data_IF_889917127609
#
_entry.id   IF_889917127609
#
_cell.length_a   1.000
_cell.length_b   1.000
_cell.length_c   1.000
_cell.angle_alpha   90.00
_cell.angle_beta   90.00
_cell.angle_gamma   90.00
#
_symmetry.space_group_name_H-M   'P 1'
#
loop_
_entity.id
_entity.type
_entity.pdbx_description
1 polymer ?
#
# COMPACT_ATOMS: atom_id res chain seq x y z
N UNK A 1 1.30 14.85 1.55
CA UNK A 1 1.69 13.84 1.18
C UNK A 1 2.64 13.06 0.84
N UNK A 2 3.51 12.05 0.96
CA UNK A 2 3.83 11.27 0.58
C UNK A 2 3.38 9.84 0.23
N UNK A 3 3.86 9.21 -0.59
CA UNK A 3 3.37 7.64 -1.73
C UNK A 3 4.90 6.94 -1.75
N UNK A 4 5.17 5.81 -1.35
CA UNK A 4 5.54 4.66 -1.01
C UNK A 4 5.64 4.04 -1.74
N UNK A 5 6.01 3.01 -2.44
CA UNK A 5 5.92 1.77 -3.21
C UNK A 5 7.21 1.00 -2.26
N UNK A 6 6.57 -0.99 -1.80
CA UNK A 6 7.59 -1.16 -1.39
C UNK A 6 7.38 -2.35 -2.17
N UNK A 7 8.98 -3.04 -2.74
CA UNK A 7 8.86 -4.96 -3.12
C UNK A 7 9.22 -5.40 -1.74
N UNK A 8 8.36 -6.78 -1.23
CA UNK A 8 8.25 -7.10 0.12
C UNK A 8 9.14 -8.58 -0.63
N UNK A 9 10.47 -8.85 -0.13
CA UNK A 9 11.00 -9.99 -0.38
C UNK A 9 10.87 -10.83 0.46
N UNK A 10 10.05 -12.02 0.04
CA UNK A 10 9.94 -12.91 0.97
C UNK A 10 9.19 -14.36 0.20
N UNK A 11 9.28 -15.66 0.50
CA UNK A 11 8.46 -16.75 0.10
C UNK A 11 6.95 -16.81 1.45
N UNK A 12 6.86 -16.13 1.50
CA UNK A 12 5.21 -16.64 2.43
C UNK A 12 4.31 -17.10 1.26
N UNK A 13 3.48 -17.06 0.60
CA UNK A 13 2.27 -17.51 0.11
C UNK A 13 1.45 -16.23 0.27
N UNK A 14 0.74 -15.97 1.42
CA UNK A 14 -0.23 -15.28 2.15
C UNK A 14 0.04 -13.76 2.32
N UNK A 15 1.42 -13.42 2.18
CA UNK A 15 1.72 -12.12 2.29
C UNK A 15 1.69 -11.50 1.17
N UNK A 16 1.31 -10.02 1.09
CA UNK A 16 1.69 -9.46 0.07
C UNK A 16 2.90 -9.11 -0.80
N UNK A 17 3.51 -9.31 -2.04
CA UNK A 17 4.95 -8.65 -2.78
C UNK A 17 5.03 -7.75 -3.02
N UNK A 18 4.09 -6.58 -2.50
CA UNK A 18 3.89 -5.29 -3.28
C UNK A 18 3.42 -4.46 -2.36
N UNK A 19 3.96 -3.33 -2.22
CA UNK A 19 2.61 -2.51 -0.97
C UNK A 19 3.06 -1.31 -1.75
N UNK A 20 1.89 -0.72 -1.79
CA UNK A 20 1.45 1.01 -1.95
C UNK A 20 0.92 1.73 -1.30
N UNK A 21 1.27 2.52 -0.50
CA UNK A 21 0.94 3.44 0.06
C UNK A 21 0.99 4.80 0.37
N UNK A 22 -0.05 5.59 0.37
CA UNK A 22 -0.46 7.04 0.69
C UNK A 22 -0.21 7.25 1.99
N UNK A 23 0.91 8.40 2.37
CA UNK A 23 0.94 8.38 3.74
C UNK A 23 0.96 10.41 3.92
N UNK A 24 0.44 10.95 5.36
CA UNK A 24 0.39 11.71 5.56
C UNK A 24 1.58 12.42 5.86
N UNK A 25 1.35 14.07 6.44
CA UNK A 25 2.15 14.88 7.26
C UNK A 25 3.04 14.35 8.43
N UNK A 26 2.50 13.51 9.65
CA UNK A 26 2.14 12.97 10.08
C UNK A 26 2.74 11.30 10.09
N UNK A 27 2.98 11.32 9.14
CA UNK A 27 3.53 9.96 8.38
C UNK A 27 1.96 8.45 8.70
N UNK A 28 0.86 8.61 8.97
CA UNK A 28 -0.06 8.06 9.04
C UNK A 28 -0.61 7.18 7.48
N UNK A 29 -0.99 6.18 7.29
CA UNK A 29 -1.31 5.65 6.28
C UNK A 29 -3.09 5.82 6.40
N UNK A 30 -2.80 6.55 4.77
CA UNK A 30 -4.38 7.35 4.55
C UNK A 30 -5.57 6.27 3.52
N UNK A 31 -4.11 5.66 2.29
CA UNK A 31 -4.76 5.30 1.76
C UNK A 31 -3.52 3.86 1.33
N UNK A 32 -4.20 2.76 1.23
CA UNK A 32 -2.78 1.24 0.40
C UNK A 32 -3.15 0.50 -0.48
N UNK A 33 -2.44 -0.17 -1.10
CA UNK A 33 -2.96 -1.07 -1.57
C UNK A 33 -1.82 -2.27 -1.96
N UNK A 34 -2.34 -3.58 -1.31
CA UNK A 34 -1.43 -4.38 -1.35
C UNK A 34 -1.45 -5.70 -2.77
N UNK A 35 -0.48 -5.91 -3.30
CA UNK A 35 -0.50 -6.98 -4.56
C UNK A 35 0.07 -8.11 -4.11
N UNK A 36 -0.47 -9.86 -4.43
CA UNK A 36 -0.39 -10.95 -4.06
C UNK A 36 0.47 -11.22 -4.84
N UNK A 37 1.38 -12.58 -4.82
CA UNK A 37 1.95 -13.21 -5.82
C UNK A 37 0.77 -14.18 -6.34
N UNK A 38 -0.30 -14.37 -6.25
CA UNK A 38 -1.22 -14.98 -6.87
C UNK A 38 -2.30 -14.43 -7.35
N UNK A 39 -2.19 -13.07 -7.35
CA UNK A 39 -2.75 -12.08 -8.28
C UNK A 39 -3.66 -11.67 -7.76
N UNK A 40 -4.26 -11.56 -6.49
CA UNK A 40 -5.09 -11.10 -5.47
C UNK A 40 -4.63 -9.45 -5.21
N UNK A 41 -5.33 -9.12 -4.95
CA UNK A 41 -5.13 -7.51 -4.90
C UNK A 41 -6.02 -7.64 -3.02
N UNK A 42 -5.10 -6.23 -2.28
CA UNK A 42 -6.21 -5.70 -1.06
C UNK A 42 -5.85 -4.21 -1.38
N UNK A 43 -6.92 -3.64 -1.09
CA UNK A 43 -6.79 -2.21 -0.55
C UNK A 43 -7.38 -1.81 0.71
N UNK A 44 -6.93 -0.82 0.84
CA UNK A 44 -7.65 0.20 2.58
C UNK A 44 -7.75 1.90 2.31
N UNK A 45 -8.62 2.47 3.11
CA UNK A 45 -8.77 3.63 2.59
C UNK A 45 -9.08 3.91 4.74
N UNK A 46 -9.57 5.20 5.42
CA UNK A 46 -10.24 4.90 6.92
C UNK A 46 -11.72 3.93 6.98
N UNK A 47 -12.15 4.48 5.53
CA UNK A 47 -13.63 4.03 5.75
C UNK A 47 -13.61 2.37 4.79
N UNK A 48 -12.77 1.95 4.20
CA UNK A 48 -12.60 0.75 3.44
C UNK A 48 -11.69 0.01 3.59
N UNK A 49 -11.92 -1.60 3.98
CA UNK A 49 -10.67 -2.57 3.87
C UNK A 49 -11.48 -3.43 2.68
N UNK A 50 -10.98 -3.97 2.05
CA UNK A 50 -11.21 -4.81 1.12
C UNK A 50 -9.65 -6.20 0.61
N UNK A 51 -9.98 -7.18 0.52
CA UNK A 51 -9.18 -8.57 0.32
C UNK A 51 -8.19 -8.97 1.65
N UNK A 52 -9.07 -8.50 2.63
CA UNK A 52 -7.72 -8.93 3.67
C UNK A 52 -6.87 -7.37 4.34
N UNK A 53 -6.64 -6.21 3.59
CA UNK A 53 -6.18 -4.84 3.30
C UNK A 53 -6.48 -4.46 4.37
N UNK A 54 -5.26 -3.72 4.76
CA UNK A 54 -5.72 -2.65 6.20
C UNK A 54 -4.96 -1.62 6.13
N UNK A 55 -5.07 -0.02 6.84
CA UNK A 55 -4.00 0.69 6.91
C UNK A 55 -3.10 0.32 8.38
N UNK A 56 -2.26 0.20 8.21
CA UNK A 56 -1.20 0.96 9.33
C UNK A 56 -1.73 1.73 10.36
N UNK A 57 -1.95 0.54 12.15
CA UNK A 57 -2.06 1.67 13.13
C UNK A 57 -1.22 2.64 13.62
N UNK A 58 0.27 2.23 13.07
CA UNK A 58 1.38 3.02 13.44
C UNK A 58 1.90 3.83 12.33
N UNK A 59 2.43 4.89 12.63
CA UNK A 59 3.27 5.48 11.36
C UNK A 59 4.11 4.97 10.38
N UNK A 60 4.07 5.22 9.60
CA UNK A 60 4.87 4.60 8.58
C UNK A 60 6.57 4.88 8.96
N UNK A 61 7.24 4.00 8.87
CA UNK A 61 9.00 4.79 9.43
C UNK A 61 9.28 5.29 8.04
N UNK A 62 10.43 6.07 8.48
CA UNK A 62 11.03 6.59 7.18
C UNK A 62 11.82 5.31 6.21
N UNK A 63 11.86 6.14 5.07
CA UNK A 63 12.10 4.71 3.54
C UNK A 63 13.38 5.42 3.86
N UNK A 64 14.45 5.89 4.78
CA UNK A 64 15.76 4.72 4.94
C UNK A 64 16.28 3.87 6.33
N UNK A 65 14.84 4.07 7.28
CA UNK A 65 14.61 2.72 8.11
C UNK A 65 14.34 1.96 7.63
N UNK A 66 12.77 2.01 6.74
CA UNK A 66 12.74 0.78 6.29
C UNK A 66 13.60 -0.06 5.15
N UNK A 67 14.15 0.73 4.49
CA UNK A 67 15.56 0.17 3.49
C UNK A 67 16.70 -0.84 4.45
N UNK A 68 16.69 -0.30 6.06
CA UNK A 68 17.84 -1.15 6.86
C UNK A 68 17.01 -2.36 6.64
N UNK A 69 16.16 -2.75 6.53
CA UNK A 69 16.05 -4.24 6.49
C UNK A 69 15.91 -4.95 4.67
N UNK A 70 17.01 -6.00 5.16
CA UNK A 70 16.60 -6.36 3.07
C UNK A 70 15.71 -6.72 2.99
N UNK A 71 14.61 -7.54 3.47
CA UNK A 71 13.67 -8.15 2.89
C UNK A 71 12.51 -6.70 2.20
N UNK A 72 13.03 -5.23 2.34
CA UNK A 72 11.84 -4.49 2.36
C UNK A 72 13.12 -3.26 1.36
N UNK A 73 12.67 -3.12 -0.33
CA UNK A 73 12.81 -2.51 -0.81
C UNK A 73 12.00 -1.21 -1.46
N UNK A 74 12.18 -0.20 -0.29
CA UNK A 74 11.09 0.73 -0.75
C UNK A 74 11.91 1.71 -1.76
N UNK A 75 10.81 2.55 -2.17
CA UNK A 75 11.16 3.72 -3.21
C UNK A 75 9.99 5.02 -3.26
N UNK A 76 10.26 5.95 -3.04
CA UNK A 76 9.31 7.21 -3.02
C UNK A 76 8.81 7.17 -4.82
N UNK A 77 7.84 7.55 -4.67
CA UNK A 77 6.75 7.49 -5.74
C UNK A 77 6.22 8.66 -6.11
N UNK A 78 5.75 8.87 -7.69
CA UNK A 78 5.06 10.01 -7.69
C UNK A 78 3.46 10.17 -7.10
N UNK A 79 2.73 11.20 -6.97
CA UNK A 79 1.60 11.11 -6.61
C UNK A 79 0.94 10.72 -7.69
N UNK A 80 0.67 11.17 -8.98
CA UNK A 80 0.47 10.08 -10.57
C UNK A 80 0.46 8.80 -10.23
N UNK A 81 2.02 8.40 -9.64
CA UNK A 81 2.53 6.75 -10.26
C UNK A 81 1.52 6.27 -9.24
N UNK A 82 1.23 6.50 -8.21
CA UNK A 82 0.38 6.24 -7.14
C UNK A 82 -1.29 5.89 -7.62
N UNK A 83 -1.65 6.96 -7.98
CA UNK A 83 -2.78 7.00 -8.33
C UNK A 83 -3.69 6.24 -9.53
N UNK A 84 -2.28 5.84 -10.62
CA UNK A 84 -2.55 5.36 -11.66
C UNK A 84 -2.70 3.89 -10.74
N UNK A 85 -2.17 3.09 -10.09
CA UNK A 85 -1.94 2.00 -9.29
C UNK A 85 -3.78 2.08 -9.04
N UNK A 86 -3.53 3.33 -7.87
CA UNK A 86 -5.34 3.04 -7.45
C UNK A 86 -6.40 3.10 -8.15
N UNK A 87 -6.21 3.88 -8.84
CA UNK A 87 -7.60 3.25 -9.88
C UNK A 87 -7.48 2.59 -10.67
N UNK A 88 -6.81 1.58 -11.17
CA UNK A 88 -6.50 0.70 -12.08
C UNK A 88 -6.94 -0.63 -10.94
N UNK A 89 -6.95 -0.74 -9.94
CA UNK A 89 -6.98 -1.58 -8.82
C UNK A 89 -8.05 -1.62 -8.01
N UNK A 90 -8.57 -0.20 -7.49
CA UNK A 90 -9.69 0.09 -6.41
C UNK A 90 -11.13 0.11 -7.26
N UNK A 91 -11.67 -0.67 -7.12
CA UNK A 91 -13.25 -0.89 -7.37
C UNK A 91 -14.04 -0.04 -6.08
N UNK A 92 -14.53 1.07 -6.00
CA UNK A 92 -15.16 1.64 -5.23
C UNK A 92 -16.81 1.16 -5.92
N UNK A 93 -17.40 0.45 -5.13
CA UNK A 93 -19.17 0.49 -6.10
C UNK A 93 -19.22 1.64 -5.40
N UNK A 94 -19.43 2.38 -6.14
CA UNK A 94 -21.12 3.47 -6.02
C UNK A 94 -22.38 2.83 -6.07
N UNK A 95 -23.07 2.25 -4.82
CA UNK A 95 -23.76 2.40 -4.91
C UNK A 95 -24.96 3.65 -5.20
N UNK A 96 -25.55 3.22 -6.16
CA UNK A 96 -26.70 4.09 -7.11
C UNK A 96 -27.74 4.46 -6.40
N UNK A 97 -28.03 6.17 -6.21
CA UNK A 97 -28.91 6.54 -5.68
C UNK A 97 -30.24 6.54 -5.57
#
# INVERSE_FOLDING_TARGET
>A
MKYLMIDWIHNFSDEPIKIYSEIDEQRNEIRKVELFRDGKIGYATETIEFGGCRLSIYPIPEIEEIATDPQFKPIEITKEEFEKVWQSRVKIECENI
#
